data_IF_968811570829
#
_entry.id   IF_968811570829
#
_cell.length_a   1.000
_cell.length_b   1.000
_cell.length_c   1.000
_cell.angle_alpha   90.00
_cell.angle_beta   90.00
_cell.angle_gamma   90.00
#
_symmetry.space_group_name_H-M   'P 1'
#
loop_
_entity.id
_entity.type
_entity.pdbx_description
1 polymer ?
#
# COMPACT_ATOMS: atom_id res chain seq x y z
N UNK A 1 -24.27 9.62 -4.18
CA UNK A 1 -22.39 9.27 -2.93
C UNK A 1 -23.46 7.72 -3.33
N UNK A 2 -22.44 6.68 -3.74
CA UNK A 2 -22.55 5.43 -3.65
C UNK A 2 -23.03 4.70 -1.96
N UNK A 3 -24.21 4.06 -1.74
CA UNK A 3 -24.80 3.54 -0.70
C UNK A 3 -23.50 2.47 -0.57
N UNK A 4 -22.92 2.50 0.36
CA UNK A 4 -21.85 1.81 1.32
C UNK A 4 -22.96 1.23 2.60
N UNK A 5 -21.67 -0.10 3.02
CA UNK A 5 -22.12 -0.96 4.64
C UNK A 5 -20.97 -0.50 5.37
N UNK A 6 -20.38 1.22 5.21
CA UNK A 6 -19.21 1.47 6.23
C UNK A 6 -19.73 1.91 7.67
N UNK A 7 -21.14 1.97 7.90
CA UNK A 7 -21.25 2.06 9.34
C UNK A 7 -21.32 0.71 10.13
N UNK A 8 -20.83 -0.37 9.58
CA UNK A 8 -21.31 -1.88 9.69
C UNK A 8 -19.48 -2.27 9.86
N UNK A 9 -18.96 -1.71 9.21
CA UNK A 9 -17.37 -2.34 9.37
C UNK A 9 -16.80 -1.58 10.63
N UNK A 10 -16.05 -2.62 9.99
CA UNK A 10 -15.01 -2.29 11.85
C UNK A 10 -13.56 -2.01 11.61
N UNK A 11 -12.82 -0.72 12.41
CA UNK A 11 -12.00 0.09 12.26
C UNK A 11 -11.22 -1.02 13.65
N UNK A 12 -9.97 -1.39 13.16
CA UNK A 12 -8.70 -2.31 14.42
C UNK A 12 -7.77 -1.88 14.09
N UNK A 13 -6.69 -1.82 15.29
CA UNK A 13 -5.53 -1.21 15.43
C UNK A 13 -4.63 -2.69 14.37
N UNK A 14 -3.94 -2.34 13.75
CA UNK A 14 -2.76 -3.09 13.32
C UNK A 14 -1.57 -2.42 13.40
N UNK A 15 -0.64 -2.89 13.93
CA UNK A 15 0.77 -2.19 14.19
C UNK A 15 1.90 -2.88 13.69
N UNK A 16 3.10 -2.15 12.52
CA UNK A 16 3.94 -2.48 11.78
C UNK A 16 5.10 -1.52 12.80
N UNK A 17 6.28 -1.49 11.44
CA UNK A 17 6.83 -0.94 12.19
C UNK A 17 8.14 -0.36 10.73
N UNK A 18 9.10 0.78 10.26
CA UNK A 18 9.78 1.23 9.72
C UNK A 18 10.43 -0.17 9.09
N UNK A 19 10.52 -0.41 7.99
CA UNK A 19 11.17 -2.00 7.91
C UNK A 19 12.76 -2.05 7.31
N UNK A 20 13.61 -2.72 7.05
CA UNK A 20 14.72 -1.90 6.39
C UNK A 20 14.24 -2.24 4.96
N UNK A 21 15.55 -1.63 4.47
CA UNK A 21 15.75 -1.88 2.70
C UNK A 21 16.25 -3.15 3.05
N UNK A 22 15.74 -4.33 2.34
CA UNK A 22 16.08 -5.46 1.64
C UNK A 22 16.50 -6.20 0.53
N UNK A 23 18.00 -6.93 0.59
CA UNK A 23 17.96 -7.57 -0.61
C UNK A 23 18.68 -9.13 -0.84
N UNK A 24 18.25 -9.83 -1.27
CA UNK A 24 18.78 -11.10 -1.31
C UNK A 24 20.49 -11.43 -2.31
N UNK A 25 20.92 -10.74 -2.95
CA UNK A 25 22.24 -10.33 -3.40
C UNK A 25 22.47 -9.22 -4.08
N UNK A 26 23.99 -9.02 -4.02
CA UNK A 26 24.12 -7.74 -4.71
C UNK A 26 23.68 -7.15 -5.88
N UNK A 27 23.29 -8.14 -7.14
CA UNK A 27 22.47 -7.46 -8.14
C UNK A 27 21.41 -8.13 -8.28
N UNK A 28 20.61 -7.46 -9.17
CA UNK A 28 19.40 -7.56 -9.80
C UNK A 28 19.34 -7.73 -11.18
N UNK A 29 19.22 -8.51 -11.98
CA UNK A 29 19.34 -9.29 -13.38
C UNK A 29 18.21 -8.41 -14.07
N UNK A 30 18.67 -7.85 -15.47
CA UNK A 30 17.46 -7.45 -16.11
C UNK A 30 17.00 -7.96 -17.07
N UNK A 31 16.37 -7.45 -17.88
CA UNK A 31 15.32 -8.16 -18.95
C UNK A 31 16.37 -9.11 -19.84
N UNK A 32 17.35 -8.35 -20.27
CA UNK A 32 18.23 -8.95 -21.23
C UNK A 32 19.36 -9.73 -20.64
N UNK A 33 19.49 -10.08 -19.65
CA UNK A 33 20.15 -11.14 -18.40
C UNK A 33 21.64 -10.16 -18.07
N UNK A 34 22.02 -8.97 -17.84
CA UNK A 34 22.61 -8.40 -17.84
C UNK A 34 22.53 -8.04 -15.80
N UNK A 35 23.25 -7.96 -14.79
CA UNK A 35 23.49 -7.46 -13.99
C UNK A 35 23.61 -6.11 -13.42
N UNK A 36 22.49 -5.58 -12.39
CA UNK A 36 23.01 -4.24 -12.00
C UNK A 36 22.72 -3.91 -10.61
N UNK A 37 22.95 -2.91 -10.41
CA UNK A 37 23.33 -2.38 -8.69
C UNK A 37 22.55 -1.44 -8.72
N UNK A 38 21.37 -1.61 -8.04
CA UNK A 38 20.81 -0.15 -7.87
C UNK A 38 19.55 -0.01 -6.62
N UNK A 39 19.02 0.38 -6.31
CA UNK A 39 18.32 0.66 -4.89
C UNK A 39 17.02 -0.04 -5.28
N UNK A 40 16.12 -0.67 -4.37
CA UNK A 40 14.95 -1.28 -4.51
C UNK A 40 14.08 -1.35 -3.36
N UNK A 41 13.42 -2.76 -2.91
CA UNK A 41 12.38 -2.52 -1.34
C UNK A 41 12.68 -1.91 -0.43
N UNK A 42 11.65 -1.57 0.63
CA UNK A 42 11.93 -1.44 1.73
C UNK A 42 12.85 0.13 2.25
N UNK A 43 12.51 0.28 3.60
CA UNK A 43 13.55 1.72 4.41
C UNK A 43 12.65 3.06 4.06
N UNK A 44 13.03 4.07 4.39
CA UNK A 44 12.36 5.44 3.60
C UNK A 44 13.30 6.14 2.68
N UNK A 45 12.18 5.80 1.60
CA UNK A 45 13.00 6.14 0.25
C UNK A 45 12.62 8.39 0.37
N UNK A 46 13.60 9.05 0.18
CA UNK A 46 13.54 10.20 0.56
C UNK A 46 12.90 11.15 -0.49
N UNK A 47 13.39 10.40 -1.76
CA UNK A 47 13.51 11.50 -2.68
C UNK A 47 12.21 10.54 -4.09
N UNK A 48 11.13 9.83 -3.72
CA UNK A 48 10.10 9.15 -4.39
C UNK A 48 8.81 9.11 -3.35
N UNK A 49 7.79 9.33 -3.80
CA UNK A 49 6.53 9.78 -3.18
C UNK A 49 5.25 9.39 -3.98
N UNK A 50 4.17 9.18 -3.20
CA UNK A 50 3.19 8.75 -4.05
C UNK A 50 3.16 10.20 -5.10
N UNK A 51 2.44 10.16 -6.45
CA UNK A 51 2.27 10.91 -6.76
C UNK A 51 3.12 11.11 -7.84
N UNK A 52 4.61 11.06 -8.38
CA UNK A 52 5.62 10.78 -8.25
C UNK A 52 5.27 10.04 -9.81
N UNK A 53 6.17 9.84 -11.00
CA UNK A 53 6.03 9.56 -11.72
C UNK A 53 6.87 7.58 -11.31
N UNK A 54 6.56 6.53 -11.82
CA UNK A 54 6.69 5.38 -11.54
C UNK A 54 7.68 5.00 -12.45
N UNK A 55 7.97 5.74 -13.63
CA UNK A 55 9.32 5.18 -14.31
C UNK A 55 10.63 6.21 -14.06
N UNK A 56 11.84 6.15 -14.80
CA UNK A 56 12.56 7.19 -15.04
C UNK A 56 13.34 6.83 -14.14
N UNK A 57 13.32 6.49 -13.04
CA UNK A 57 14.55 5.96 -11.69
C UNK A 57 15.09 4.61 -12.06
N UNK A 58 16.53 5.38 -11.78
CA UNK A 58 18.02 3.81 -11.82
C UNK A 58 17.98 3.10 -10.35
N UNK A 59 16.96 2.20 -10.34
CA UNK A 59 15.84 1.75 -9.78
C UNK A 59 15.41 0.29 -9.56
N UNK A 60 14.95 -0.41 -9.14
CA UNK A 60 13.92 -2.12 -9.42
C UNK A 60 13.27 -2.29 -8.16
N UNK A 61 12.23 -2.33 -8.19
CA UNK A 61 10.99 -2.49 -7.12
C UNK A 61 11.14 -1.66 -6.19
N UNK A 62 11.68 0.21 -5.99
CA UNK A 62 11.49 0.97 -5.86
C UNK A 62 10.25 1.38 -4.54
N UNK A 63 10.18 1.46 -3.71
CA UNK A 63 8.90 1.68 -2.33
C UNK A 63 8.73 3.05 -2.07
N UNK A 64 7.90 4.37 -2.66
CA UNK A 64 7.61 5.37 -2.30
C UNK A 64 7.03 5.46 -0.86
N UNK A 65 7.80 6.90 -0.21
CA UNK A 65 7.86 7.20 1.29
C UNK A 65 8.62 5.94 2.18
N UNK A 66 7.42 5.50 2.92
CA UNK A 66 8.08 4.72 4.56
C UNK A 66 7.52 3.11 4.04
N UNK A 67 8.17 2.29 3.88
CA UNK A 67 8.21 0.67 3.97
C UNK A 67 8.13 0.49 5.43
N UNK A 68 6.83 -0.34 5.75
CA UNK A 68 6.82 -0.98 6.76
C UNK A 68 6.44 -2.32 7.30
N UNK A 69 6.70 -3.51 7.99
CA UNK A 69 6.33 -4.60 8.27
C UNK A 69 6.26 -5.06 9.71
N UNK A 70 5.93 -6.14 10.02
CA UNK A 70 5.61 -6.43 11.66
C UNK A 70 7.26 -6.94 11.54
N UNK A 71 7.25 -7.94 11.13
CA UNK A 71 8.96 -8.88 10.90
C UNK A 71 9.47 -9.29 9.59
N UNK A 72 10.20 -8.60 9.47
CA UNK A 72 11.31 -9.21 7.68
C UNK A 72 11.75 -10.45 8.14
N UNK A 73 11.63 -11.10 9.10
CA UNK A 73 11.97 -12.82 9.14
C UNK A 73 11.30 -13.54 9.03
N UNK A 74 10.02 -13.39 9.11
CA UNK A 74 8.58 -13.87 9.25
C UNK A 74 7.71 -13.80 8.21
N UNK A 75 7.96 -13.58 7.22
CA UNK A 75 6.88 -12.62 5.93
C UNK A 75 5.69 -13.22 5.84
N UNK A 76 5.85 -14.64 5.97
CA UNK A 76 4.69 -15.62 5.63
C UNK A 76 3.97 -16.10 6.99
N UNK A 77 4.03 -15.14 8.25
CA UNK A 77 3.46 -15.63 9.36
C UNK A 77 1.89 -14.43 9.34
N UNK A 78 1.12 -15.65 10.47
CA UNK A 78 0.20 -14.74 10.06
C UNK A 78 0.23 -13.10 10.68
N UNK A 79 0.98 -12.48 11.33
CA UNK A 79 1.09 -11.02 11.81
C UNK A 79 1.31 -10.14 10.84
N UNK A 80 2.20 -10.78 9.92
CA UNK A 80 2.42 -10.03 8.34
C UNK A 80 1.08 -9.72 7.54
N UNK A 81 1.14 -11.19 7.42
CA UNK A 81 -0.70 -10.88 6.27
C UNK A 81 -1.68 -10.49 7.24
N UNK A 82 -2.05 -10.32 8.41
CA UNK A 82 -2.72 -9.39 9.11
C UNK A 82 -2.61 -8.07 9.08
N UNK A 83 -1.44 -7.55 9.09
CA UNK A 83 -0.98 -6.24 8.33
C UNK A 83 -1.10 -5.69 7.39
N UNK A 84 -0.57 -6.81 6.53
CA UNK A 84 -0.74 -6.38 5.17
C UNK A 84 -2.07 -6.29 4.54
N UNK A 85 -3.04 -7.47 4.71
CA UNK A 85 -4.45 -7.56 4.59
C UNK A 85 -5.56 -6.19 4.89
N UNK A 86 -5.31 -6.54 6.68
CA UNK A 86 -6.10 -5.48 7.31
C UNK A 86 -5.92 -3.85 7.15
N UNK A 87 -4.87 -3.74 6.30
CA UNK A 87 -4.27 -2.04 6.16
C UNK A 87 -5.08 -2.12 4.71
N UNK A 88 -5.83 -0.54 4.60
CA UNK A 88 -6.63 0.10 3.15
C UNK A 88 -5.94 1.02 2.82
N UNK A 89 -5.62 1.50 1.34
CA UNK A 89 -5.20 2.70 1.28
C UNK A 89 -6.19 3.70 1.41
N UNK A 90 -5.37 4.77 1.79
CA UNK A 90 -6.46 6.12 2.83
C UNK A 90 -6.25 5.78 3.89
N UNK A 91 -5.92 4.53 4.63
CA UNK A 91 -5.89 4.59 6.12
C UNK A 91 -4.82 5.70 6.84
N UNK A 92 -4.96 6.16 7.76
CA UNK A 92 -4.40 6.48 8.63
C UNK A 92 -3.48 5.85 9.31
N UNK A 93 -2.06 6.28 9.28
CA UNK A 93 -0.76 5.45 9.99
C UNK A 93 -0.32 6.87 10.93
N UNK A 94 0.09 6.35 12.36
CA UNK A 94 0.20 7.30 13.23
C UNK A 94 2.00 6.66 13.61
N UNK A 95 3.05 7.80 13.34
CA UNK A 95 4.11 7.36 14.40
C UNK A 95 3.90 7.10 15.70
N UNK A 96 4.33 6.16 16.75
CA UNK A 96 4.22 5.90 17.53
C UNK A 96 5.69 5.54 19.03
N UNK A 97 6.54 5.66 17.85
CA UNK A 97 7.82 6.07 18.68
C UNK A 97 8.96 6.58 17.92
N UNK A 98 10.38 6.98 18.10
CA UNK A 98 11.13 8.16 17.86
C UNK A 98 10.80 9.47 18.05
N UNK A 99 11.83 10.28 17.13
CA UNK A 99 11.62 11.89 16.79
C UNK A 99 10.33 12.10 16.39
N UNK A 100 10.07 11.21 15.27
CA UNK A 100 8.86 11.14 14.32
C UNK A 100 7.37 10.80 15.13
N UNK A 101 7.57 10.52 16.40
CA UNK A 101 6.50 9.73 17.19
C UNK A 101 5.39 11.52 17.41
N UNK A 102 3.84 10.92 17.05
CA UNK A 102 2.56 12.29 16.86
C UNK A 102 2.45 11.96 15.11
N UNK A 103 3.47 12.02 14.30
CA UNK A 103 3.09 12.21 12.79
C UNK A 103 2.39 11.44 12.39
N UNK A 104 1.70 12.28 11.06
CA UNK A 104 0.54 11.56 10.86
C UNK A 104 0.29 11.53 9.59
N UNK A 105 0.62 10.03 8.64
CA UNK A 105 0.70 9.72 7.15
C UNK A 105 -0.18 8.49 7.23
N UNK A 106 -0.46 8.66 5.75
CA UNK A 106 -1.41 7.78 4.91
C UNK A 106 -0.99 6.76 4.03
N UNK A 107 -1.65 5.51 4.30
CA UNK A 107 -1.39 4.24 3.84
C UNK A 107 -1.49 4.66 2.20
N UNK A 108 -0.45 4.23 0.95
CA UNK A 108 -0.41 4.41 -0.10
C UNK A 108 -0.66 3.51 -0.75
N UNK A 109 -0.47 2.16 -0.72
CA UNK A 109 -0.32 0.57 -1.14
C UNK A 109 0.57 -0.39 -0.33
N UNK A 110 0.40 -1.56 -0.79
CA UNK A 110 1.07 -2.55 -0.14
C UNK A 110 1.83 -3.43 -1.22
N UNK A 111 3.31 -3.97 -0.62
CA UNK A 111 3.63 -4.83 -1.82
C UNK A 111 3.90 -6.34 -1.17
N UNK A 112 3.02 -7.33 -1.58
CA UNK A 112 2.92 -8.74 -1.26
C UNK A 112 4.35 -9.50 -1.61
N UNK A 113 4.43 -10.60 -1.24
CA UNK A 113 5.72 -11.28 -0.97
C UNK A 113 6.62 -10.85 0.11
N UNK A 114 6.85 -9.84 0.17
CA UNK A 114 7.42 -9.25 0.85
C UNK A 114 7.25 -8.61 1.89
N UNK A 115 5.46 -8.63 1.89
CA UNK A 115 4.65 -8.36 3.06
C UNK A 115 5.08 -6.77 3.64
N UNK A 116 5.50 -5.85 2.71
CA UNK A 116 5.14 -4.68 2.96
C UNK A 116 3.96 -3.93 3.14
N UNK A 117 3.35 -2.61 4.30
CA UNK A 117 2.38 -1.57 3.84
C UNK A 117 2.95 -0.36 3.62
N UNK A 118 2.84 0.30 2.53
CA UNK A 118 3.41 1.86 1.90
C UNK A 118 2.46 2.93 2.59
N UNK A 119 3.56 3.73 3.28
CA UNK A 119 2.95 5.10 4.50
C UNK A 119 3.71 6.22 3.49
N UNK A 120 2.86 7.04 2.95
CA UNK A 120 2.91 8.69 2.87
C UNK A 120 3.43 9.77 4.09
N UNK A 121 4.27 10.36 4.08
CA UNK A 121 4.41 11.44 5.51
C UNK A 121 5.42 12.49 4.87
N UNK A 122 5.26 13.80 5.36
CA UNK A 122 5.82 14.80 4.86
C UNK A 122 7.00 14.85 5.18
N UNK A 123 7.86 15.05 4.33
CA UNK A 123 9.24 15.59 4.27
C UNK A 123 9.84 15.77 5.53
N UNK A 124 9.55 16.96 6.81
CA UNK A 124 9.80 16.97 7.64
C UNK A 124 9.73 15.43 8.50
N UNK A 125 8.20 14.79 8.51
CA UNK A 125 8.26 13.52 9.16
C UNK A 125 10.07 12.40 8.73
N UNK A 126 9.47 12.50 7.49
CA UNK A 126 10.41 11.42 6.70
C UNK A 126 12.22 11.55 7.19
N UNK A 127 12.80 12.72 7.12
CA UNK A 127 13.89 13.35 8.31
C UNK A 127 14.10 13.33 9.59
N UNK A 128 12.91 12.68 10.16
CA UNK A 128 13.03 12.26 11.60
C UNK A 128 12.62 11.01 11.75
N UNK A 129 12.45 9.86 11.25
CA UNK A 129 11.92 8.68 11.03
C UNK A 129 13.58 7.25 11.27
N UNK A 130 13.59 6.70 11.70
CA UNK A 130 14.16 5.83 12.10
C UNK A 130 13.65 4.63 11.46
N UNK A 131 15.07 3.42 10.96
CA UNK A 131 14.57 2.03 10.83
C UNK A 131 13.97 1.35 12.25
N UNK A 132 12.47 0.82 11.80
CA UNK A 132 12.79 0.19 13.15
C UNK A 132 10.73 0.76 14.05
N UNK A 133 10.99 2.45 13.57
CA UNK A 133 9.88 2.87 14.51
C UNK A 133 8.80 2.55 14.18
N UNK A 134 7.92 2.32 15.41
CA UNK A 134 6.93 1.44 15.32
C UNK A 134 5.73 2.82 14.56
N UNK A 135 4.49 1.66 13.54
CA UNK A 135 3.88 2.73 13.13
C UNK A 135 2.33 1.91 13.50
N UNK A 136 1.16 2.64 14.36
CA UNK A 136 0.04 2.67 14.45
C UNK A 136 -0.93 2.75 13.42
N UNK A 137 -1.56 1.68 12.56
CA UNK A 137 -2.48 2.09 11.50
C UNK A 137 -3.78 2.02 12.42
N UNK A 138 -5.08 2.46 11.61
CA UNK A 138 -6.59 2.19 12.04
C UNK A 138 -6.38 1.70 11.00
N UNK A 139 -6.56 -0.04 10.69
CA UNK A 139 -7.14 -0.53 9.49
C UNK A 139 -8.53 -0.15 9.52
N UNK A 140 -9.02 0.18 8.07
CA UNK A 140 -10.52 0.53 7.90
C UNK A 140 -11.02 0.04 6.38
N UNK A 141 -12.00 -0.86 6.11
CA UNK A 141 -12.24 -0.79 4.70
C UNK A 141 -12.51 -1.70 4.44
N UNK A 142 -11.93 -3.19 4.71
CA UNK A 142 -12.21 -4.88 4.26
C UNK A 142 -13.52 -5.26 4.97
N UNK A 143 -13.81 -5.77 4.13
CA UNK A 143 -15.21 -5.87 3.88
C UNK A 143 -16.47 -4.84 3.52
N UNK A 144 -15.69 -3.80 2.87
CA UNK A 144 -16.32 -2.63 2.37
C UNK A 144 -17.84 -3.34 1.04
N UNK A 145 -18.42 -2.93 1.17
CA UNK A 145 -19.85 -3.56 -0.37
C UNK A 145 -20.47 -2.11 -0.60
N UNK A 146 -20.43 -1.90 -1.97
CA UNK A 146 -21.84 -1.30 -2.82
C UNK A 146 -23.10 -1.83 -2.55
N UNK A 147 -23.80 -1.25 -1.78
CA UNK A 147 -25.38 -2.13 -1.18
C UNK A 147 -26.01 -1.94 -2.64
N UNK A 148 -25.86 -1.03 -3.57
CA UNK A 148 -26.87 -1.16 -4.80
C UNK A 148 -26.18 -1.83 -5.94
N UNK A 149 -24.78 -2.54 -5.48
CA UNK A 149 -24.46 -2.69 -6.68
C UNK A 149 -23.55 -4.19 -6.26
N UNK A 150 -24.24 -5.02 -5.99
CA UNK A 150 -23.60 -6.07 -5.00
C UNK A 150 -22.44 -7.28 -5.69
N UNK A 151 -22.75 -6.80 -7.09
CA UNK A 151 -21.81 -7.95 -7.95
C UNK A 151 -20.46 -6.91 -7.74
N UNK A 152 -20.03 -5.95 -7.98
CA UNK A 152 -19.11 -5.19 -7.82
C UNK A 152 -18.72 -5.38 -6.24
N UNK A 153 -17.24 -6.17 -6.57
CA UNK A 153 -16.49 -6.33 -5.19
C UNK A 153 -15.45 -5.01 -4.81
N UNK A 154 -14.96 -4.27 -3.58
CA UNK A 154 -14.18 -3.38 -3.05
C UNK A 154 -13.11 -4.11 -2.21
N UNK A 155 -12.23 -3.49 -2.44
CA UNK A 155 -11.11 -4.18 -1.76
C UNK A 155 -10.18 -2.86 -1.22
N UNK A 156 -9.21 -3.27 -0.06
CA UNK A 156 -8.27 -2.90 0.08
C UNK A 156 -8.48 -1.03 -0.23
N UNK A 157 -9.54 -0.52 0.03
CA UNK A 157 -9.40 1.04 0.21
C UNK A 157 -10.37 1.68 1.52
N UNK A 158 -9.89 2.32 1.64
CA UNK A 158 -10.66 3.39 2.84
C UNK A 158 -11.58 3.86 1.94
N UNK A 159 -12.86 3.30 3.27
CA UNK A 159 -14.61 4.36 2.54
C UNK A 159 -14.19 5.55 2.19
N UNK A 160 -13.58 6.75 3.10
CA UNK A 160 -13.45 7.69 2.85
C UNK A 160 -12.40 8.26 1.85
N UNK A 161 -11.64 7.72 0.83
CA UNK A 161 -11.10 7.26 -0.30
C UNK A 161 -12.01 7.41 -1.05
N UNK A 162 -12.53 6.03 -0.93
CA UNK A 162 -13.78 6.20 -2.30
C UNK A 162 -14.56 7.39 -2.20
N UNK A 163 -15.20 7.68 -1.39
CA UNK A 163 -15.89 9.25 -1.75
C UNK A 163 -14.95 10.44 -2.23
N UNK A 164 -13.84 10.32 -2.60
CA UNK A 164 -12.99 11.09 -3.09
C UNK A 164 -11.99 10.38 -4.37
N UNK A 165 -12.64 9.54 -5.13
CA UNK A 165 -12.08 8.96 -6.12
C UNK A 165 -13.13 9.45 -7.19
N UNK A 166 -14.07 10.66 -7.28
CA UNK A 166 -14.93 10.95 -7.92
C UNK A 166 -15.43 9.83 -8.57
N UNK A 167 -16.18 8.78 -8.67
CA UNK A 167 -16.60 7.58 -8.96
C UNK A 167 -18.09 8.13 -8.88
N UNK A 168 -18.81 7.60 -10.29
CA UNK A 168 -20.20 8.03 -10.47
C UNK A 168 -21.20 7.17 -11.24
N UNK A 169 -22.32 6.79 -10.80
CA UNK A 169 -23.72 6.17 -11.22
C UNK A 169 -23.99 7.07 -12.02
N UNK A 170 -24.08 6.10 -12.90
CA UNK A 170 -24.76 6.44 -14.27
C UNK A 170 -25.71 5.60 -14.64
N UNK A 171 -26.33 5.95 -16.03
CA UNK A 171 -27.87 5.03 -15.96
C UNK A 171 -27.86 4.32 -16.51
N UNK A 172 -28.70 3.41 -16.21
CA UNK A 172 -28.46 1.85 -16.47
C UNK A 172 -28.16 1.20 -14.90
N UNK A 173 -28.08 1.46 -14.22
CA UNK A 173 -27.21 0.17 -12.88
C UNK A 173 -25.66 0.40 -13.60
N UNK A 174 -24.98 1.32 -14.08
CA UNK A 174 -23.69 1.07 -13.83
C UNK A 174 -23.10 2.07 -13.02
N UNK A 175 -21.57 1.71 -13.02
CA UNK A 175 -20.50 2.56 -12.25
C UNK A 175 -19.53 3.31 -13.39
N UNK A 176 -19.22 4.62 -13.57
CA UNK A 176 -18.21 4.89 -14.25
C UNK A 176 -17.19 5.33 -12.92
N UNK A 177 -15.74 4.91 -13.17
CA UNK A 177 -14.84 5.19 -12.74
C UNK A 177 -13.65 5.61 -13.40
N UNK A 178 -13.21 6.90 -12.96
CA UNK A 178 -12.27 7.79 -13.66
C UNK A 178 -10.49 6.85 -13.13
N UNK A 179 -10.31 6.90 -14.69
CA UNK A 179 -8.70 6.38 -14.78
C UNK A 179 -8.04 6.96 -15.19
N UNK A 180 -6.95 6.53 -15.48
CA UNK A 180 -5.64 7.44 -16.47
C UNK A 180 -5.43 6.73 -17.29
N UNK A 181 -5.34 4.97 -17.22
CA UNK A 181 -4.79 4.10 -18.64
C UNK A 181 -5.92 2.94 -17.83
N UNK A 182 -6.01 2.35 -19.25
CA UNK A 182 -6.73 0.83 -19.56
C UNK A 182 -5.54 -0.20 -19.39
N UNK A 183 -5.45 -1.13 -18.95
CA UNK A 183 -4.04 -2.07 -19.29
C UNK A 183 -4.50 -3.17 -19.37
N UNK A 184 -4.18 -4.03 -20.67
CA UNK A 184 -4.23 -5.04 -20.95
C UNK A 184 -4.15 -6.08 -20.66
N UNK A 185 -5.02 -7.21 -20.33
CA UNK A 185 -4.06 -8.61 -19.08
C UNK A 185 -3.69 -9.25 -19.60
N UNK A 186 -3.01 -9.46 -20.70
CA UNK A 186 -1.54 -9.62 -21.70
C UNK A 186 0.01 -9.11 -20.88
N UNK A 187 -0.63 -7.93 -20.36
CA UNK A 187 0.63 -7.11 -19.08
C UNK A 187 0.98 -7.40 -18.16
N UNK A 188 -0.26 -8.40 -17.25
CA UNK A 188 -0.22 -8.50 -15.86
C UNK A 188 0.93 -9.36 -15.78
N UNK A 189 1.83 -9.47 -14.86
CA UNK A 189 2.60 -10.57 -14.20
C UNK A 189 2.73 -11.24 -13.50
N UNK A 190 3.91 -10.80 -12.49
CA UNK A 190 3.91 -11.29 -11.04
C UNK A 190 2.79 -11.17 -10.11
N UNK A 191 2.78 -12.22 -9.46
CA UNK A 191 1.70 -11.82 -8.71
C UNK A 191 0.14 -12.86 -9.05
N UNK A 192 0.01 -12.87 -10.13
CA UNK A 192 -0.71 -13.72 -10.68
C UNK A 192 -1.02 -15.17 -10.06
N UNK A 193 -2.21 -15.37 -9.61
CA UNK A 193 -2.72 -16.72 -8.84
C UNK A 193 -2.04 -16.93 -7.52
N UNK A 194 -1.66 -15.34 -6.79
CA UNK A 194 -1.77 -15.31 -5.48
C UNK A 194 -3.11 -15.60 -5.10
N UNK A 195 -3.23 -16.11 -3.84
CA UNK A 195 -4.63 -16.65 -2.59
C UNK A 195 -5.14 -15.89 -2.20
N UNK A 196 -5.08 -14.36 -2.19
CA UNK A 196 -6.22 -13.12 -2.03
C UNK A 196 -5.80 -12.08 -2.79
N UNK A 197 -6.55 -11.49 -3.08
CA UNK A 197 -6.56 -10.33 -3.99
C UNK A 197 -6.70 -8.89 -2.79
N UNK A 198 -7.13 -8.97 -1.42
CA UNK A 198 -7.11 -8.48 -0.52
C UNK A 198 -5.98 -8.58 0.33
#
# INVERSE_FOLDING_TARGET
MLRTNKEKLVMISVQGRVSYPVRRSAYTVTYDGKPIVVPGVGGITYNIKVGDKAFGWEADHVEPGVSTVVNEEKRDAPLNYAYNTLACVGNQARVISGDAKVAVGIVTGHHGGIEHVLIDFTQETLEKLCIGDKILIKAYGQGLKLLDYPEIKVFNLDPSLLEKMNVKEINGGTIEVPVTCEIPAKLMGSGLGSASVA
#
